data_IF_220693118401
#
_entry.id   IF_220693118401
#
_cell.length_a   1.000
_cell.length_b   1.000
_cell.length_c   1.000
_cell.angle_alpha   90.00
_cell.angle_beta   90.00
_cell.angle_gamma   90.00
#
_symmetry.space_group_name_H-M   'P 1'
#
loop_
_entity.id
_entity.type
_entity.pdbx_description
1 polymer ?
#
# COMPACT_ATOMS: atom_id res chain seq x y z
N UNK A 1 69.69 -21.01 -6.02
CA UNK A 1 68.73 -21.86 -7.04
C UNK A 1 67.33 -20.72 -6.40
N UNK A 2 66.94 -19.47 -6.76
CA UNK A 2 66.53 -19.75 -8.01
C UNK A 2 64.70 -20.62 -7.64
N UNK A 3 63.61 -19.37 -7.39
CA UNK A 3 63.02 -17.99 -8.18
C UNK A 3 61.68 -18.82 -8.79
N UNK A 4 60.27 -18.23 -9.11
CA UNK A 4 59.21 -18.04 -9.42
C UNK A 4 58.13 -17.68 -8.55
N UNK A 5 57.83 -16.38 -8.23
CA UNK A 5 57.81 -14.96 -9.51
C UNK A 5 56.51 -15.33 -10.44
N UNK A 6 55.44 -15.78 -10.03
CA UNK A 6 54.00 -14.84 -11.18
C UNK A 6 53.81 -13.44 -10.55
N UNK A 7 54.24 -12.62 -11.79
CA UNK A 7 53.62 -11.12 -11.79
C UNK A 7 52.16 -11.06 -12.43
N UNK A 8 51.07 -10.43 -11.55
CA UNK A 8 50.33 -9.99 -12.42
C UNK A 8 50.33 -8.07 -12.03
N UNK A 9 51.27 -7.80 -13.21
CA UNK A 9 51.07 -6.43 -13.66
C UNK A 9 50.11 -6.14 -14.52
N UNK A 10 49.49 -5.45 -14.01
CA UNK A 10 47.54 -4.50 -14.74
C UNK A 10 46.51 -4.30 -14.07
N UNK A 11 46.77 -3.73 -12.67
CA UNK A 11 45.29 -2.35 -11.96
C UNK A 11 46.54 -1.92 -11.50
N UNK A 12 47.07 -0.59 -12.72
CA UNK A 12 46.89 0.77 -12.89
C UNK A 12 45.63 1.10 -12.35
N UNK A 13 45.00 1.70 -11.98
CA UNK A 13 44.18 2.33 -11.18
C UNK A 13 44.21 2.70 -9.33
N UNK A 14 44.97 3.37 -8.59
CA UNK A 14 44.87 3.48 -7.33
C UNK A 14 43.74 3.40 -6.72
N UNK A 15 43.28 2.87 -5.66
CA UNK A 15 41.98 2.76 -5.32
C UNK A 15 41.65 4.40 -4.21
N UNK A 16 40.61 5.01 -5.11
CA UNK A 16 39.95 5.89 -4.78
C UNK A 16 40.43 6.36 -3.66
N UNK A 17 41.18 6.91 -2.65
CA UNK A 17 41.35 6.81 -1.30
C UNK A 17 39.63 7.47 -0.50
N UNK A 18 39.38 6.25 0.24
CA UNK A 18 38.30 6.54 0.82
C UNK A 18 38.41 7.37 1.98
N UNK A 19 37.87 8.52 2.36
CA UNK A 19 38.35 9.62 2.88
C UNK A 19 38.18 8.71 4.82
N UNK A 20 39.39 9.21 5.33
CA UNK A 20 39.11 8.80 6.65
C UNK A 20 38.16 8.75 7.40
N UNK A 21 36.99 8.06 7.56
CA UNK A 21 35.99 8.54 8.50
C UNK A 21 36.39 8.56 10.01
N UNK A 22 36.83 9.53 10.59
CA UNK A 22 37.03 9.66 11.78
C UNK A 22 35.26 10.40 12.57
N UNK A 23 34.40 9.42 13.30
CA UNK A 23 33.59 9.17 13.92
C UNK A 23 32.88 9.77 14.95
N UNK A 24 34.44 10.93 15.79
CA UNK A 24 34.27 11.52 16.63
C UNK A 24 34.17 13.00 16.63
N UNK A 25 34.33 13.86 15.18
CA UNK A 25 34.62 14.92 15.27
C UNK A 25 33.78 15.50 13.61
N UNK A 26 32.60 14.49 13.14
CA UNK A 26 31.95 14.87 12.00
C UNK A 26 30.64 15.41 12.36
N UNK A 27 30.36 16.73 12.98
CA UNK A 27 28.56 16.92 12.19
C UNK A 27 27.85 15.77 11.84
N UNK A 28 26.62 15.90 11.93
CA UNK A 28 25.67 14.89 11.83
C UNK A 28 25.03 15.52 9.84
N UNK A 29 25.40 17.42 9.68
CA UNK A 29 25.40 17.53 8.47
C UNK A 29 25.71 17.04 7.70
N UNK A 30 26.73 16.20 7.39
CA UNK A 30 27.36 15.68 6.54
C UNK A 30 27.17 13.83 6.52
N UNK A 31 26.15 13.40 7.15
CA UNK A 31 25.58 12.12 7.04
C UNK A 31 25.09 11.87 5.66
N UNK A 32 25.65 11.93 4.47
CA UNK A 32 25.07 11.08 3.13
C UNK A 32 24.20 9.96 3.86
N UNK A 33 23.66 9.69 3.72
CA UNK A 33 22.95 8.41 3.63
C UNK A 33 23.93 7.58 2.69
N UNK A 34 24.84 6.55 2.89
CA UNK A 34 24.74 5.30 1.92
C UNK A 34 24.34 4.20 2.09
N UNK A 35 22.69 4.74 1.64
CA UNK A 35 21.70 4.10 1.56
C UNK A 35 21.89 3.22 -0.52
N UNK A 36 22.83 2.04 -0.63
CA UNK A 36 23.24 2.01 -1.91
C UNK A 36 21.78 1.19 -2.38
N UNK A 37 20.85 2.04 -2.73
CA UNK A 37 20.21 1.63 -3.69
C UNK A 37 20.05 0.70 -4.96
N UNK A 38 19.93 -0.47 -4.68
CA UNK A 38 20.04 -1.22 -5.56
C UNK A 38 19.18 -0.77 -7.07
N UNK A 39 20.13 -0.10 -7.79
CA UNK A 39 19.32 0.28 -8.63
C UNK A 39 19.50 -0.25 -9.87
N UNK A 40 17.96 -0.21 -11.22
CA UNK A 40 17.79 -1.05 -11.90
C UNK A 40 18.59 -1.42 -12.96
N UNK A 41 18.92 -2.70 -13.04
CA UNK A 41 20.09 -3.16 -14.01
C UNK A 41 19.70 -2.28 -15.61
N UNK A 42 20.99 -2.29 -15.97
CA UNK A 42 20.93 -1.60 -17.70
C UNK A 42 20.26 -1.63 -18.42
N UNK A 43 19.67 -2.92 -18.64
CA UNK A 43 18.87 -3.88 -19.62
C UNK A 43 17.25 -3.28 -19.31
N UNK A 44 17.41 -3.32 -17.79
CA UNK A 44 15.62 -3.16 -17.43
C UNK A 44 15.66 -1.24 -17.58
N UNK A 45 16.54 -0.55 -17.72
CA UNK A 45 15.89 1.05 -17.50
C UNK A 45 14.93 1.63 -18.89
N UNK A 46 14.41 2.32 -17.53
CA UNK A 46 13.00 3.16 -19.02
C UNK A 46 13.43 3.73 -20.56
N UNK A 47 13.58 3.20 -21.53
CA UNK A 47 14.05 4.17 -22.61
C UNK A 47 12.18 5.00 -23.24
N UNK A 48 12.54 6.42 -22.68
CA UNK A 48 11.29 7.08 -23.25
C UNK A 48 11.14 6.88 -24.50
N UNK A 49 9.63 7.02 -25.19
CA UNK A 49 9.19 7.40 -26.09
C UNK A 49 9.35 9.60 -26.36
N UNK A 50 10.02 9.31 -27.17
CA UNK A 50 10.15 11.25 -27.40
C UNK A 50 8.89 11.75 -28.31
N UNK A 51 8.38 12.92 -28.14
CA UNK A 51 7.43 13.54 -29.29
C UNK A 51 5.91 13.23 -29.10
N UNK A 52 5.53 12.28 -27.80
CA UNK A 52 4.52 11.83 -27.54
C UNK A 52 3.84 12.19 -26.34
N UNK A 53 2.51 12.95 -26.17
CA UNK A 53 2.04 13.34 -24.96
C UNK A 53 1.40 11.98 -24.17
N UNK A 54 1.96 11.97 -22.69
CA UNK A 54 0.86 11.01 -22.45
C UNK A 54 0.02 10.38 -22.79
N UNK A 55 -1.25 11.26 -23.00
CA UNK A 55 -2.83 10.96 -23.57
C UNK A 55 -2.59 9.46 -24.65
N UNK A 56 -1.36 10.64 -25.74
CA UNK A 56 -1.41 9.18 -26.77
C UNK A 56 -0.08 8.04 -26.29
N UNK A 57 -0.06 7.99 -25.49
CA UNK A 57 1.20 6.94 -24.86
C UNK A 57 0.30 5.21 -25.60
N UNK A 58 -0.56 4.52 -25.12
CA UNK A 58 -1.29 3.77 -26.23
C UNK A 58 -1.28 3.99 -27.41
N UNK A 59 -1.66 4.63 -27.70
CA UNK A 59 -1.76 4.88 -29.24
C UNK A 59 -0.23 4.11 -30.23
N UNK A 60 1.08 4.57 -29.82
CA UNK A 60 2.15 4.11 -29.50
C UNK A 60 2.62 3.41 -28.75
N UNK A 61 1.89 2.11 -28.41
CA UNK A 61 2.22 0.98 -27.49
C UNK A 61 3.44 -0.25 -28.29
N UNK A 62 3.04 -0.10 -29.30
CA UNK A 62 4.44 -0.51 -30.33
C UNK A 62 5.96 -0.03 -30.12
N UNK A 63 5.81 1.50 -30.02
CA UNK A 63 7.42 2.23 -30.01
C UNK A 63 7.94 1.94 -28.75
N UNK A 64 7.07 1.62 -27.58
CA UNK A 64 7.15 1.21 -26.22
C UNK A 64 7.91 0.06 -26.09
N UNK A 65 7.11 -1.02 -26.48
CA UNK A 65 7.92 -2.11 -26.47
C UNK A 65 9.02 -2.74 -27.91
N UNK A 66 9.32 -1.63 -28.55
CA UNK A 66 10.26 -1.39 -29.73
C UNK A 66 11.47 -0.83 -28.84
N UNK A 67 11.28 0.31 -27.93
CA UNK A 67 11.72 0.47 -27.05
C UNK A 67 12.59 -0.01 -25.96
N UNK A 68 11.73 -0.73 -25.12
CA UNK A 68 11.83 -1.82 -24.36
C UNK A 68 12.61 -3.05 -24.56
N UNK A 69 12.65 -3.82 -26.26
CA UNK A 69 12.94 -4.38 -27.13
C UNK A 69 14.86 -4.13 -27.53
N UNK A 70 15.02 -2.99 -27.80
CA UNK A 70 16.18 -1.87 -27.86
C UNK A 70 16.86 -2.23 -26.72
N UNK A 71 16.42 -1.93 -25.88
CA UNK A 71 17.62 -1.89 -24.41
C UNK A 71 17.74 -3.18 -23.67
N UNK A 72 16.65 -4.03 -23.80
CA UNK A 72 17.16 -5.35 -23.59
C UNK A 72 18.31 -6.28 -24.54
N UNK A 73 18.26 -5.74 -25.76
CA UNK A 73 19.31 -6.40 -26.33
C UNK A 73 20.67 -5.63 -26.92
N UNK A 74 20.21 -4.45 -26.72
CA UNK A 74 21.82 -3.60 -26.09
C UNK A 74 22.41 -3.86 -25.04
N UNK A 75 21.53 -4.43 -23.75
CA UNK A 75 21.94 -4.65 -22.68
C UNK A 75 21.27 -6.19 -22.02
N UNK A 76 21.69 -7.06 -22.50
CA UNK A 76 20.76 -8.04 -22.09
C UNK A 76 21.62 -8.70 -20.90
N UNK A 77 20.30 -8.70 -19.77
CA UNK A 77 20.25 -9.72 -18.75
C UNK A 77 20.42 -11.13 -18.97
N UNK A 78 21.60 -11.00 -18.05
CA UNK A 78 22.56 -12.55 -18.15
C UNK A 78 21.45 -13.79 -17.84
N UNK A 79 21.99 -14.83 -18.86
CA UNK A 79 20.88 -15.88 -19.24
C UNK A 79 19.44 -15.86 -19.97
N UNK A 80 19.53 -14.78 -20.14
CA UNK A 80 18.25 -14.42 -21.01
C UNK A 80 18.43 -14.91 -22.49
N UNK A 81 17.31 -15.57 -23.54
CA UNK A 81 17.19 -16.16 -24.83
C UNK A 81 16.47 -14.89 -25.60
N UNK A 82 16.54 -14.86 -27.01
CA UNK A 82 16.08 -13.42 -27.36
C UNK A 82 14.39 -14.07 -27.31
N UNK A 83 14.10 -14.68 -27.22
CA UNK A 83 12.43 -15.45 -26.96
C UNK A 83 12.12 -14.68 -25.60
N UNK A 84 12.47 -14.57 -24.93
CA UNK A 84 12.97 -14.56 -23.39
C UNK A 84 12.68 -13.20 -23.44
N UNK A 85 13.59 -12.33 -23.68
CA UNK A 85 13.84 -10.94 -24.28
C UNK A 85 12.70 -10.22 -24.54
N UNK A 86 12.08 -10.58 -25.74
CA UNK A 86 11.24 -10.39 -26.62
C UNK A 86 9.73 -10.82 -25.71
N UNK A 87 9.43 -11.30 -24.70
CA UNK A 87 8.30 -11.45 -24.00
C UNK A 87 8.84 -10.25 -22.84
N UNK A 88 9.62 -10.11 -22.46
CA UNK A 88 10.06 -9.38 -21.31
C UNK A 88 9.85 -7.69 -21.93
N UNK A 89 10.35 -7.50 -23.38
CA UNK A 89 9.73 -6.45 -23.92
C UNK A 89 8.52 -6.08 -24.29
N UNK A 90 7.12 -7.08 -24.64
CA UNK A 90 6.06 -6.84 -24.61
C UNK A 90 5.69 -6.17 -23.23
N UNK A 91 5.95 -6.88 -22.10
CA UNK A 91 5.18 -6.94 -20.75
C UNK A 91 5.95 -5.32 -20.36
N UNK A 92 7.01 -4.79 -20.23
CA UNK A 92 7.42 -4.05 -20.28
C UNK A 92 6.80 -2.34 -20.55
N UNK A 93 6.91 -2.73 -22.24
CA UNK A 93 6.43 -1.69 -23.38
C UNK A 93 4.76 -1.57 -22.87
N UNK A 94 4.24 -2.69 -23.02
CA UNK A 94 2.48 -2.25 -22.73
C UNK A 94 2.62 -1.79 -21.02
N UNK A 95 3.17 -2.33 -20.43
CA UNK A 95 2.96 -1.48 -18.82
C UNK A 95 3.20 -0.03 -18.56
N UNK A 96 4.52 0.02 -19.71
CA UNK A 96 4.82 1.44 -19.30
C UNK A 96 4.01 2.38 -20.38
N UNK A 97 3.51 1.84 -21.70
CA UNK A 97 2.68 2.78 -21.99
C UNK A 97 1.12 3.15 -21.19
N UNK A 98 0.18 1.72 -20.71
CA UNK A 98 0.24 2.19 -19.80
C UNK A 98 0.10 3.37 -18.54
N UNK A 99 0.81 2.87 -17.60
CA UNK A 99 1.43 4.00 -16.47
C UNK A 99 1.04 5.52 -16.76
N UNK A 100 1.97 5.36 -18.41
CA UNK A 100 2.54 6.87 -18.76
C UNK A 100 1.12 7.66 -19.13
N UNK A 101 -0.02 6.67 -19.99
CA UNK A 101 -0.97 7.40 -20.22
C UNK A 101 -2.13 8.01 -18.97
N UNK A 102 -2.48 6.69 -18.21
CA UNK A 102 -2.93 6.72 -17.50
C UNK A 102 -2.85 7.63 -16.06
N UNK A 103 -1.38 7.52 -16.05
CA UNK A 103 -0.72 8.25 -14.84
C UNK A 103 -0.42 9.66 -15.07
N UNK A 104 -0.56 10.14 -15.97
CA UNK A 104 0.28 11.19 -17.35
C UNK A 104 1.63 11.29 -17.03
N UNK A 105 2.40 10.20 -17.07
CA UNK A 105 4.35 10.36 -16.44
C UNK A 105 4.53 11.39 -17.47
N UNK A 106 5.77 11.81 -17.14
CA UNK A 106 6.73 12.84 -17.45
C UNK A 106 7.53 12.70 -16.82
N UNK A 107 9.10 13.51 -17.68
CA UNK A 107 10.29 13.10 -17.23
C UNK A 107 10.42 13.34 -16.02
N UNK A 108 9.53 14.37 -15.16
CA UNK A 108 9.98 14.84 -13.79
C UNK A 108 9.29 13.64 -12.78
N UNK A 109 9.01 12.86 -13.39
CA UNK A 109 8.54 11.61 -12.72
C UNK A 109 9.31 10.25 -12.26
N UNK A 110 10.39 10.38 -12.87
CA UNK A 110 11.21 9.25 -12.84
C UNK A 110 12.69 9.92 -12.28
N UNK A 111 13.13 8.67 -11.47
CA UNK A 111 14.19 8.64 -11.11
C UNK A 111 15.82 8.56 -12.20
N UNK A 112 16.28 9.55 -12.51
CA UNK A 112 17.04 10.11 -13.57
C UNK A 112 17.96 8.80 -14.26
N UNK A 113 18.77 8.29 -13.03
CA UNK A 113 19.67 7.11 -13.22
C UNK A 113 18.91 6.00 -13.97
N UNK A 114 17.80 5.65 -13.66
CA UNK A 114 17.14 4.79 -14.10
C UNK A 114 16.35 4.91 -15.79
N UNK A 115 16.32 6.07 -15.99
CA UNK A 115 16.58 6.18 -17.49
C UNK A 115 17.47 6.01 -18.62
N UNK A 116 17.01 5.55 -19.82
CA UNK A 116 18.13 5.37 -20.81
C UNK A 116 17.82 6.56 -22.09
N UNK A 117 19.04 6.90 -22.88
CA UNK A 117 18.71 7.86 -23.87
C UNK A 117 17.59 7.52 -24.65
N UNK A 118 17.23 8.13 -25.47
CA UNK A 118 16.00 8.29 -26.35
C UNK A 118 16.18 7.65 -27.26
N UNK A 119 15.45 6.78 -28.14
CA UNK A 119 16.20 6.16 -29.05
C UNK A 119 15.06 6.01 -30.12
N UNK A 120 13.74 6.34 -29.86
CA UNK A 120 12.23 6.63 -30.64
C UNK A 120 12.01 7.72 -30.28
N UNK A 121 11.61 8.54 -31.50
CA UNK A 121 10.74 9.82 -31.81
C UNK A 121 9.59 9.98 -32.62
N UNK A 122 8.15 9.76 -31.85
CA UNK A 122 7.24 9.57 -32.63
C UNK A 122 6.64 11.13 -32.92
N UNK A 123 6.19 10.94 -34.44
CA UNK A 123 5.53 12.27 -34.43
C UNK A 123 4.16 11.54 -35.27
N UNK A 124 2.86 12.60 -34.79
CA UNK A 124 1.58 12.33 -35.35
C UNK A 124 1.89 12.42 -37.03
N UNK A 125 1.54 12.04 -37.91
CA UNK A 125 0.95 12.31 -39.25
C UNK A 125 -0.17 12.73 -39.22
N UNK A 126 -0.39 12.91 -40.89
CA UNK A 126 -1.66 13.43 -40.91
C UNK A 126 -3.09 12.82 -41.23
N UNK A 127 -2.53 11.63 -40.98
CA UNK A 127 -3.72 10.29 -40.94
C UNK A 127 -4.09 10.35 -39.91
N UNK A 128 -3.89 10.76 -38.77
CA UNK A 128 -3.80 10.23 -37.44
C UNK A 128 -3.04 8.97 -37.16
N UNK A 129 -2.13 8.54 -37.50
CA UNK A 129 -1.08 7.67 -37.05
C UNK A 129 0.34 8.61 -36.50
N UNK A 130 1.07 7.35 -36.34
CA UNK A 130 2.27 8.04 -35.81
C UNK A 130 3.41 7.46 -36.68
N UNK A 131 4.24 8.01 -37.05
CA UNK A 131 5.45 7.82 -37.66
C UNK A 131 6.93 7.90 -36.61
N UNK A 132 7.51 7.27 -36.89
CA UNK A 132 8.73 6.95 -35.83
C UNK A 132 10.08 7.65 -36.56
N UNK A 133 11.02 7.95 -35.92
CA UNK A 133 12.57 8.59 -36.35
C UNK A 133 12.97 7.36 -35.15
N UNK A 134 14.03 6.53 -35.70
CA UNK A 134 14.93 6.37 -34.54
C UNK A 134 16.27 7.14 -35.05
N UNK A 135 16.94 6.86 -33.29
CA UNK A 135 18.25 7.69 -32.93
C UNK A 135 18.96 7.52 -34.37
N UNK A 136 19.86 8.28 -34.35
CA UNK A 136 20.88 7.99 -35.68
C UNK A 136 22.42 7.31 -35.01
N UNK A 137 22.33 7.08 -33.43
CA UNK A 137 23.86 6.95 -32.93
C UNK A 137 23.29 5.43 -32.58
N UNK A 138 22.02 4.85 -32.65
CA UNK A 138 21.88 3.34 -32.52
C UNK A 138 22.53 2.89 -33.48
N UNK A 139 23.24 1.63 -32.92
CA UNK A 139 23.63 0.40 -33.67
C UNK A 139 23.21 0.06 -34.95
N UNK A 140 23.94 -0.32 -35.74
CA UNK A 140 23.20 -0.61 -37.12
C UNK A 140 21.84 -2.04 -37.38
N UNK A 141 22.99 -3.03 -36.51
CA UNK A 141 21.89 -4.11 -35.86
C UNK A 141 20.58 -4.19 -35.41
N UNK A 142 20.67 -3.48 -34.41
CA UNK A 142 19.71 -2.86 -33.88
C UNK A 142 18.84 -1.72 -34.39
N UNK A 143 19.29 -1.08 -35.33
CA UNK A 143 18.33 -0.31 -35.93
C UNK A 143 17.76 -1.11 -37.37
N UNK A 144 18.16 -2.34 -37.78
CA UNK A 144 17.46 -3.45 -38.51
C UNK A 144 16.10 -3.68 -38.00
N UNK A 145 16.51 -4.30 -36.50
CA UNK A 145 15.61 -4.90 -35.98
C UNK A 145 14.48 -3.92 -35.80
N UNK A 146 14.54 -2.61 -35.60
CA UNK A 146 13.67 -1.62 -35.38
C UNK A 146 12.76 -1.39 -36.60
N UNK A 147 13.70 -1.35 -37.74
CA UNK A 147 12.79 -1.09 -39.21
C UNK A 147 12.55 -1.99 -39.50
N UNK A 148 12.38 -3.62 -39.18
CA UNK A 148 11.49 -4.47 -39.48
C UNK A 148 10.10 -4.60 -39.09
N UNK A 149 10.13 -3.47 -37.71
CA UNK A 149 8.83 -3.46 -37.08
C UNK A 149 8.24 -4.31 -35.86
N UNK A 150 7.47 -4.32 -35.17
CA UNK A 150 7.30 -4.95 -34.14
C UNK A 150 5.91 -6.05 -34.95
N UNK A 151 5.76 -6.87 -35.69
CA UNK A 151 5.09 -7.85 -36.04
C UNK A 151 4.45 -9.06 -34.51
N UNK A 152 3.73 -8.50 -34.25
CA UNK A 152 2.82 -9.52 -33.29
C UNK A 152 2.28 -10.42 -33.91
N UNK A 153 2.73 -11.76 -33.04
CA UNK A 153 1.84 -12.69 -33.05
C UNK A 153 0.19 -12.33 -32.52
N UNK A 154 -0.60 -13.44 -33.13
CA UNK A 154 -2.34 -13.65 -32.34
C UNK A 154 -2.06 -13.96 -30.71
N UNK A 155 -1.04 -14.81 -30.45
CA UNK A 155 -1.24 -14.55 -28.78
C UNK A 155 -0.28 -13.59 -28.14
N UNK A 156 0.65 -13.30 -28.75
CA UNK A 156 0.92 -11.84 -28.32
C UNK A 156 0.15 -10.56 -28.29
N UNK A 157 -0.83 -10.23 -29.32
CA UNK A 157 -1.80 -9.47 -29.08
C UNK A 157 -3.01 -9.47 -27.95
N UNK A 158 -2.77 -11.10 -27.53
CA UNK A 158 -4.07 -11.61 -26.49
C UNK A 158 -2.92 -11.43 -25.42
N UNK A 159 -2.12 -11.64 -24.77
CA UNK A 159 -0.78 -11.06 -23.97
C UNK A 159 -1.04 -9.83 -23.77
N UNK A 160 -1.17 -8.94 -24.44
CA UNK A 160 -1.29 -7.54 -24.67
C UNK A 160 -2.30 -6.70 -24.13
N UNK A 161 -3.94 -7.46 -24.65
CA UNK A 161 -4.74 -6.92 -24.47
C UNK A 161 -4.78 -7.76 -22.68
N UNK A 162 -4.57 -8.12 -22.20
CA UNK A 162 -4.53 -8.64 -20.90
C UNK A 162 -3.41 -7.79 -19.98
N UNK A 163 -2.24 -7.71 -20.54
CA UNK A 163 -1.54 -6.73 -20.05
C UNK A 163 -1.89 -5.08 -19.46
N UNK A 164 -2.50 -4.71 -20.56
CA UNK A 164 -3.69 -3.33 -20.93
C UNK A 164 -3.64 -3.14 -19.10
N UNK A 165 -5.11 -3.70 -19.32
CA UNK A 165 -6.08 -3.21 -17.94
C UNK A 165 -5.18 -3.90 -16.72
N UNK A 166 -4.16 -4.90 -16.56
CA UNK A 166 -3.63 -5.24 -15.08
C UNK A 166 -2.31 -4.36 -14.78
N UNK A 167 -2.19 -3.48 -15.88
CA UNK A 167 -1.12 -2.91 -15.49
C UNK A 167 -1.52 -1.14 -15.35
N UNK A 168 -2.76 -1.33 -15.09
CA UNK A 168 -3.06 -0.08 -14.21
C UNK A 168 -2.68 -0.13 -13.26
N UNK A 169 -2.67 -1.76 -12.19
CA UNK A 169 -2.30 -1.66 -11.15
C UNK A 169 -1.11 -1.25 -10.50
N UNK A 170 -0.24 -1.37 -11.49
CA UNK A 170 1.37 -1.18 -11.43
C UNK A 170 1.46 -0.25 -10.18
N UNK A 171 1.69 1.24 -10.53
CA UNK A 171 2.08 1.56 -9.61
C UNK A 171 0.96 2.56 -8.68
N UNK A 172 0.04 2.25 -8.45
CA UNK A 172 -1.00 2.11 -7.04
C UNK A 172 -0.86 0.86 -6.27
N UNK A 173 -0.51 -0.08 -6.62
CA UNK A 173 -0.10 -1.62 -5.76
C UNK A 173 1.06 -1.37 -5.34
N UNK A 174 2.59 -0.86 -6.11
CA UNK A 174 3.46 -0.64 -5.80
C UNK A 174 4.35 0.43 -4.77
N UNK A 175 3.05 1.17 -4.41
CA UNK A 175 2.58 2.34 -3.75
C UNK A 175 2.05 1.94 -2.15
N UNK A 176 1.10 0.93 -2.56
CA UNK A 176 0.19 0.64 -1.79
C UNK A 176 1.80 -0.73 -0.84
N UNK A 177 2.40 -1.07 -1.65
CA UNK A 177 3.76 -2.26 -1.15
C UNK A 177 4.69 -1.26 -0.42
N UNK A 178 5.37 -0.10 -0.84
CA UNK A 178 5.79 1.06 -0.43
C UNK A 178 5.31 1.13 1.27
N UNK A 179 4.24 1.64 1.42
CA UNK A 179 3.65 2.00 2.40
C UNK A 179 3.40 0.94 3.72
N UNK A 180 3.57 -0.47 3.21
CA UNK A 180 3.08 -1.76 3.98
C UNK A 180 4.42 -2.45 4.17
N UNK A 181 5.03 -2.65 3.07
CA UNK A 181 6.47 -2.89 3.45
C UNK A 181 7.90 -2.63 3.46
N UNK A 182 7.78 -0.73 2.93
CA UNK A 182 8.65 -0.66 2.61
C UNK A 182 9.56 -0.93 1.53
N UNK A 183 8.84 -1.80 0.65
CA UNK A 183 9.44 -2.07 -0.69
C UNK A 183 8.38 -2.12 -1.68
N UNK A 184 8.75 -1.08 -3.05
CA UNK A 184 7.60 -1.68 -4.23
C UNK A 184 6.98 -2.90 -4.65
N UNK A 185 7.82 -3.99 -4.43
CA UNK A 185 7.79 -5.21 -4.64
C UNK A 185 8.19 -6.26 -3.95
N UNK A 186 7.86 -7.11 -3.50
CA UNK A 186 8.55 -8.40 -3.17
C UNK A 186 7.69 -9.77 -3.76
N UNK A 187 8.70 -10.93 -4.58
CA UNK A 187 8.62 -12.18 -4.81
C UNK A 187 8.22 -13.02 -3.56
N UNK A 188 8.60 -12.98 -2.27
CA UNK A 188 7.92 -13.68 -1.60
C UNK A 188 6.30 -13.88 -0.97
N UNK A 189 6.62 -15.07 -1.63
CA UNK A 189 4.62 -15.66 -1.85
C UNK A 189 3.48 -15.21 -0.81
N UNK A 190 4.57 -14.92 0.35
CA UNK A 190 3.67 -14.32 1.72
C UNK A 190 3.49 -13.14 2.04
N UNK A 191 4.24 -12.74 1.50
CA UNK A 191 4.29 -10.60 1.46
C UNK A 191 3.34 -10.09 1.12
N UNK A 192 2.48 -9.10 1.76
CA UNK A 192 1.45 -8.64 1.49
C UNK A 192 1.60 -7.65 -0.23
N UNK A 193 2.59 -7.78 -0.35
CA UNK A 193 2.96 -6.92 -1.61
C UNK A 193 2.83 -8.65 -2.62
N UNK A 194 3.22 -9.30 -3.05
CA UNK A 194 3.20 -10.35 -3.49
C UNK A 194 1.51 -10.83 -4.09
N UNK A 195 0.93 -11.06 -2.24
CA UNK A 195 -0.37 -10.73 -2.68
C UNK A 195 -1.56 -10.45 -3.32
N UNK A 196 -1.07 -8.88 -3.15
CA UNK A 196 -1.86 -8.02 -3.89
C UNK A 196 -1.86 -8.21 -5.26
N UNK A 197 -0.53 -8.44 -5.97
CA UNK A 197 -0.12 -8.36 -7.08
C UNK A 197 -0.49 -9.53 -7.69
N UNK A 198 -0.74 -10.86 -7.10
CA UNK A 198 -1.19 -11.71 -7.30
C UNK A 198 -2.96 -11.87 -7.51
N UNK A 199 -3.66 -10.71 -6.47
CA UNK A 199 -5.00 -10.35 -6.93
C UNK A 199 -5.04 -9.54 -8.04
N UNK A 200 -4.30 -9.15 -8.40
CA UNK A 200 -4.33 -8.65 -9.68
C UNK A 200 -4.43 -9.88 -11.16
N UNK A 201 -3.30 -10.67 -10.66
CA UNK A 201 -3.04 -11.89 -11.80
C UNK A 201 -4.39 -12.63 -11.98
N UNK A 202 -4.83 -13.13 -10.71
CA UNK A 202 -5.58 -13.90 -10.39
C UNK A 202 -7.31 -12.77 -11.27
N UNK A 203 -7.45 -11.69 -11.51
CA UNK A 203 -8.61 -11.17 -12.20
C UNK A 203 -7.89 -11.27 -13.41
N UNK A 204 -7.08 -11.18 -14.18
CA UNK A 204 -6.71 -10.78 -15.77
C UNK A 204 -5.76 -12.32 -16.16
N UNK A 205 -5.04 -12.60 -16.12
CA UNK A 205 -4.09 -14.33 -15.90
C UNK A 205 -4.92 -15.27 -16.21
N UNK A 206 -6.31 -15.04 -16.44
CA UNK A 206 -6.73 -16.51 -15.92
C UNK A 206 -6.63 -17.01 -17.54
N UNK A 207 -6.86 -16.51 -19.00
CA UNK A 207 -6.91 -17.67 -20.33
C UNK A 207 -6.09 -18.33 -20.10
N UNK A 208 -6.10 -19.35 -20.42
CA UNK A 208 -5.22 -20.50 -20.77
C UNK A 208 -3.88 -19.89 -21.76
N UNK A 209 -4.14 -19.45 -22.85
CA UNK A 209 -3.24 -18.85 -23.98
C UNK A 209 -2.04 -18.35 -23.20
N UNK A 210 -2.56 -17.21 -22.34
CA UNK A 210 -2.05 -16.20 -21.91
C UNK A 210 -0.62 -17.27 -20.93
N UNK A 211 -1.61 -18.24 -20.01
CA UNK A 211 -0.98 -18.86 -18.79
C UNK A 211 0.08 -19.63 -19.98
N UNK A 212 -0.45 -20.40 -20.83
CA UNK A 212 0.62 -20.98 -21.98
C UNK A 212 2.03 -20.54 -22.21
N UNK A 213 1.80 -18.77 -22.76
CA UNK A 213 2.98 -18.26 -23.00
C UNK A 213 3.33 -17.51 -22.05
N UNK A 214 3.06 -17.26 -20.45
CA UNK A 214 4.01 -17.00 -19.19
C UNK A 214 4.53 -18.54 -18.86
N UNK A 215 4.39 -19.54 -18.83
CA UNK A 215 4.38 -20.79 -18.31
C UNK A 215 6.42 -21.17 -17.97
N UNK A 216 6.63 -20.96 -19.37
CA UNK A 216 8.60 -21.23 -18.80
C UNK A 216 8.75 -20.30 -18.46
N UNK A 217 8.21 -18.78 -18.50
CA UNK A 217 9.28 -17.42 -18.08
C UNK A 217 8.46 -16.73 -16.76
N UNK A 218 7.88 -17.32 -16.42
CA UNK A 218 6.72 -16.56 -15.29
C UNK A 218 7.57 -15.65 -14.39
N UNK A 219 8.21 -16.51 -13.77
CA UNK A 219 9.02 -15.63 -12.64
C UNK A 219 9.68 -13.87 -13.35
N UNK A 220 10.00 -14.51 -14.34
CA UNK A 220 10.97 -13.15 -15.17
C UNK A 220 9.57 -12.17 -15.75
N UNK A 221 8.51 -12.97 -16.05
CA UNK A 221 7.34 -11.92 -16.56
C UNK A 221 6.87 -10.85 -15.34
N UNK A 222 6.49 -11.68 -14.12
CA UNK A 222 5.92 -11.27 -13.16
C UNK A 222 6.85 -10.26 -12.47
N UNK A 223 8.27 -10.66 -12.46
CA UNK A 223 9.47 -9.05 -12.14
C UNK A 223 9.35 -8.33 -13.11
N UNK A 224 9.32 -8.47 -14.57
CA UNK A 224 9.27 -7.48 -15.18
C UNK A 224 7.81 -6.47 -15.26
N UNK A 225 6.21 -7.53 -15.13
CA UNK A 225 5.23 -6.64 -14.86
C UNK A 225 5.20 -5.83 -13.60
N UNK A 226 5.49 -6.36 -12.29
CA UNK A 226 5.45 -6.02 -11.13
C UNK A 226 6.40 -5.16 -10.87
N UNK A 227 7.50 -5.11 -10.90
CA UNK A 227 8.75 -5.16 -10.17
C UNK A 227 9.55 -3.77 -11.23
N UNK A 228 9.88 -4.22 -12.51
CA UNK A 228 10.84 -3.54 -13.61
C UNK A 228 10.32 -2.30 -14.57
N UNK A 229 8.86 -2.31 -14.45
CA UNK A 229 8.20 -1.64 -15.63
C UNK A 229 7.72 -0.16 -14.53
N UNK A 230 7.60 -0.59 -13.11
CA UNK A 230 6.94 0.92 -12.84
C UNK A 230 8.68 1.26 -11.76
N UNK A 231 9.50 0.52 -11.44
CA UNK A 231 10.79 0.81 -10.74
C UNK A 231 11.44 2.59 -10.30
N UNK A 232 11.50 2.47 -11.75
CA UNK A 232 11.67 4.04 -12.62
C UNK A 232 11.30 4.96 -12.15
N UNK A 233 9.85 5.19 -11.77
CA UNK A 233 8.62 5.91 -11.25
C UNK A 233 9.40 6.62 -9.92
N UNK A 234 9.39 7.94 -9.39
CA UNK A 234 9.71 8.21 -8.25
C UNK A 234 8.77 7.55 -6.72
N UNK A 235 9.39 6.83 -5.82
CA UNK A 235 8.48 5.82 -4.86
C UNK A 235 7.40 7.54 -4.32
N UNK A 236 7.43 8.37 -3.87
CA UNK A 236 6.70 9.80 -3.00
C UNK A 236 5.49 9.73 -4.37
N UNK A 237 5.35 9.57 -5.62
CA UNK A 237 4.47 9.50 -6.99
C UNK A 237 3.60 8.45 -6.47
N UNK A 238 3.80 7.40 -6.33
CA UNK A 238 3.69 5.87 -6.03
C UNK A 238 2.76 5.49 -4.75
N UNK A 239 3.26 6.30 -3.94
CA UNK A 239 2.90 6.27 -2.90
C UNK A 239 1.56 7.45 -2.27
N UNK A 240 1.84 8.45 -2.88
CA UNK A 240 0.60 9.82 -3.71
C UNK A 240 -0.74 8.63 -3.72
N UNK A 241 -0.49 8.31 -5.16
CA UNK A 241 -1.41 7.46 -6.14
C UNK A 241 -1.93 5.93 -5.11
N UNK A 242 -1.46 5.75 -4.13
CA UNK A 242 -2.05 4.23 -3.73
C UNK A 242 -2.93 5.52 -2.06
N UNK A 243 -2.72 6.44 -1.88
CA UNK A 243 -3.21 7.16 -0.62
C UNK A 243 -4.57 7.71 -1.46
N UNK A 244 -4.81 7.96 -2.67
CA UNK A 244 -5.66 8.84 -2.74
C UNK A 244 -6.19 8.29 -3.60
N UNK A 245 -7.80 8.60 -3.26
CA UNK A 245 -9.47 8.10 -3.23
C UNK A 245 -10.12 7.84 -4.56
N UNK A 246 -9.57 8.88 -5.13
CA UNK A 246 -9.71 8.86 -6.94
C UNK A 246 -9.21 7.95 -8.19
N UNK A 247 -7.88 7.69 -6.87
CA UNK A 247 -7.52 6.37 -7.83
C UNK A 247 -7.96 5.12 -7.53
N UNK A 248 -8.50 4.73 -6.26
CA UNK A 248 -9.61 3.88 -5.90
C UNK A 248 -10.76 4.21 -7.21
N UNK A 249 -11.26 4.87 -7.14
CA UNK A 249 -12.49 5.05 -7.80
C UNK A 249 -12.08 5.26 -9.39
N UNK A 250 -11.08 5.71 -10.06
CA UNK A 250 -10.60 5.54 -11.20
C UNK A 250 -10.11 3.65 -11.52
N UNK A 251 -10.22 3.02 -10.67
CA UNK A 251 -9.46 1.64 -11.00
C UNK A 251 -10.84 0.71 -11.01
N UNK A 252 -11.68 1.12 -9.86
CA UNK A 252 -12.95 0.79 -10.23
C UNK A 252 -13.94 1.01 -10.57
N UNK A 253 -13.89 1.91 -11.78
CA UNK A 253 -14.71 2.29 -12.59
C UNK A 253 -13.83 1.69 -14.42
N UNK A 254 -12.83 1.35 -14.21
CA UNK A 254 -11.71 0.50 -14.88
C UNK A 254 -11.94 -0.80 -15.14
N UNK A 255 -12.69 -1.32 -14.16
CA UNK A 255 -13.31 -2.74 -13.74
C UNK A 255 -11.80 -3.50 -13.38
N UNK A 256 -11.02 -2.65 -12.30
CA UNK A 256 -9.28 -3.33 -12.00
C UNK A 256 -9.74 -3.26 -10.31
N UNK A 257 -10.81 -3.98 -9.85
CA UNK A 257 -11.55 -4.20 -8.48
C UNK A 257 -10.04 -4.94 -7.77
N UNK A 258 -9.59 -5.62 -7.86
CA UNK A 258 -8.62 -6.16 -7.31
C UNK A 258 -7.60 -5.40 -6.74
N UNK A 259 -6.96 -4.40 -7.35
CA UNK A 259 -6.39 -3.26 -7.13
C UNK A 259 -6.80 -2.05 -6.30
N UNK A 260 -8.06 -1.60 -7.09
CA UNK A 260 -8.69 -1.01 -5.76
C UNK A 260 -9.08 -1.15 -4.97
N UNK A 261 -9.52 -2.71 -4.42
CA UNK A 261 -9.80 -3.04 -3.16
C UNK A 261 -8.74 -2.59 -2.00
N UNK A 262 -7.00 -2.40 -2.40
CA UNK A 262 -5.70 -2.18 -1.70
C UNK A 262 -5.90 -0.69 -1.49
N UNK A 263 -6.76 0.02 -1.90
CA UNK A 263 -6.55 1.63 -1.67
C UNK A 263 -7.70 1.96 -1.28
N UNK A 264 -7.72 3.23 -0.69
CA UNK A 264 -6.94 3.82 -0.15
C UNK A 264 -5.76 3.24 0.95
N UNK A 265 -4.44 2.97 0.42
CA UNK A 265 -3.00 2.26 1.36
C UNK A 265 -3.32 3.38 2.67
N UNK A 266 -3.08 1.96 3.45
CA UNK A 266 -2.92 2.76 4.90
C UNK A 266 -2.17 1.26 5.73
N UNK A 267 -1.38 1.63 6.33
CA UNK A 267 -0.42 1.06 7.40
C UNK A 267 -1.30 0.34 8.48
N UNK A 268 -1.33 -1.55 9.07
CA UNK A 268 -2.21 -2.17 9.15
C UNK A 268 -2.63 -1.48 10.73
N UNK A 269 -1.77 -0.85 11.38
CA UNK A 269 -2.30 -0.49 12.69
C UNK A 269 -2.63 0.80 12.99
N UNK A 270 -2.75 1.92 11.62
CA UNK A 270 -3.79 3.09 11.71
C UNK A 270 -4.94 2.71 11.11
N UNK A 271 -4.80 1.33 10.30
CA UNK A 271 -6.20 0.79 9.69
C UNK A 271 -6.65 0.32 10.87
N UNK A 272 -6.07 -0.27 11.73
CA UNK A 272 -6.76 -1.13 12.59
C UNK A 272 -7.55 0.61 13.68
N UNK A 273 -6.64 1.33 13.99
CA UNK A 273 -6.78 2.59 14.64
C UNK A 273 -8.34 3.32 14.20
N UNK A 274 -8.21 3.19 12.64
CA UNK A 274 -9.71 4.14 12.35
C UNK A 274 -10.77 3.17 12.77
N UNK A 275 -10.01 1.96 12.59
CA UNK A 275 -11.88 0.89 12.73
C UNK A 275 -12.02 0.98 14.38
N UNK A 276 -10.96 1.15 15.15
CA UNK A 276 -11.30 0.98 16.80
C UNK A 276 -12.01 2.55 17.47
N UNK A 277 -11.40 3.71 16.41
CA UNK A 277 -11.89 4.74 16.55
C UNK A 277 -13.32 4.94 16.23
N UNK A 278 -14.05 3.95 14.84
CA UNK A 278 -15.11 4.10 14.41
C UNK A 278 -15.67 3.55 15.14
N UNK A 279 -15.36 2.39 15.80
CA UNK A 279 -16.53 2.10 16.40
C UNK A 279 -16.79 2.16 18.37
N UNK A 280 -15.77 2.99 18.32
CA UNK A 280 -15.48 4.14 19.44
C UNK A 280 -16.75 5.14 19.36
N UNK A 281 -16.49 5.91 18.33
CA UNK A 281 -17.67 6.66 18.03
C UNK A 281 -18.92 6.37 17.74
N UNK A 282 -19.64 5.61 17.27
CA UNK A 282 -20.41 4.52 17.09
C UNK A 282 -21.32 3.90 18.21
N UNK A 283 -20.61 3.50 19.57
CA UNK A 283 -20.75 3.17 21.06
C UNK A 283 -21.05 3.70 22.13
N UNK A 284 -20.32 4.69 21.59
CA UNK A 284 -20.03 5.62 22.82
C UNK A 284 -21.60 6.69 23.41
N UNK A 285 -21.88 6.90 22.61
CA UNK A 285 -23.60 7.77 22.42
C UNK A 285 -24.36 6.49 23.56
N UNK A 286 -24.00 5.14 23.07
CA UNK A 286 -25.02 3.59 23.44
C UNK A 286 -24.47 3.59 24.36
N UNK A 287 -23.27 3.67 25.13
CA UNK A 287 -22.94 3.79 26.43
C UNK A 287 -23.32 4.92 27.20
N UNK A 288 -23.20 6.00 26.62
CA UNK A 288 -23.93 7.15 27.56
C UNK A 288 -25.36 6.77 27.85
N UNK A 289 -26.10 6.51 27.12
CA UNK A 289 -27.79 5.89 27.33
C UNK A 289 -27.62 5.01 28.99
N UNK A 290 -26.33 4.59 29.23
CA UNK A 290 -26.46 3.18 30.34
C UNK A 290 -25.68 3.71 31.25
N UNK A 291 -25.31 5.20 31.38
CA UNK A 291 -24.33 5.75 32.31
C UNK A 291 -22.99 4.91 32.27
N UNK A 292 -22.20 4.69 30.83
CA UNK A 292 -20.94 4.58 30.26
C UNK A 292 -20.25 5.53 29.70
N UNK A 293 -19.10 5.68 28.93
CA UNK A 293 -18.58 6.26 28.29
C UNK A 293 -17.66 5.35 27.95
N UNK A 294 -16.90 5.80 26.53
CA UNK A 294 -16.14 5.14 25.34
C UNK A 294 -15.31 6.27 25.47
N UNK A 295 -14.06 6.68 25.75
CA UNK A 295 -13.03 7.64 25.17
C UNK A 295 -11.89 7.18 24.52
N UNK A 296 -11.87 7.49 23.41
CA UNK A 296 -11.00 7.39 22.48
C UNK A 296 -9.99 8.58 22.06
N UNK A 297 -9.85 9.79 22.43
CA UNK A 297 -9.38 11.28 22.22
C UNK A 297 -8.06 10.80 22.05
N UNK A 298 -6.88 10.11 22.91
CA UNK A 298 -5.58 9.69 22.61
C UNK A 298 -5.69 8.82 21.75
N UNK A 299 -5.97 8.38 21.49
CA UNK A 299 -5.94 6.93 20.12
C UNK A 299 -6.01 8.24 18.97
N UNK A 300 -7.22 8.93 18.48
CA UNK A 300 -7.42 9.99 17.70
C UNK A 300 -6.26 10.97 17.51
N UNK A 301 -5.53 11.73 18.81
CA UNK A 301 -4.10 12.79 18.46
C UNK A 301 -3.31 11.73 18.43
N UNK A 302 -2.64 10.15 18.55
CA UNK A 302 -1.75 9.53 17.88
C UNK A 302 -2.00 8.81 16.81
N UNK A 303 -3.38 8.93 16.48
CA UNK A 303 -3.87 8.59 14.57
C UNK A 303 -3.28 9.57 13.62
N UNK A 304 -3.46 10.83 14.42
CA UNK A 304 -3.62 12.43 13.67
C UNK A 304 -1.83 13.02 13.75
N UNK A 305 -0.98 12.53 14.42
CA UNK A 305 0.58 13.03 14.92
C UNK A 305 0.96 11.81 13.66
N UNK A 306 0.68 10.52 13.65
CA UNK A 306 1.56 9.76 12.85
C UNK A 306 0.95 9.96 11.38
N UNK A 307 0.22 10.63 11.08
CA UNK A 307 -0.85 10.73 9.96
C UNK A 307 0.29 11.79 9.13
N UNK A 308 0.64 13.00 10.10
CA UNK A 308 1.44 14.15 9.47
C UNK A 308 2.87 13.60 9.05
N UNK A 309 3.12 12.37 9.39
CA UNK A 309 4.57 12.37 9.50
C UNK A 309 4.80 11.65 8.20
N UNK A 310 5.65 11.49 7.16
CA UNK A 310 5.83 11.24 6.01
C UNK A 310 6.36 9.29 6.02
N UNK A 311 5.85 8.47 4.99
CA UNK A 311 5.64 7.51 5.26
C UNK A 311 7.34 6.83 5.03
N UNK A 312 8.48 7.40 4.87
CA UNK A 312 9.96 6.98 4.19
C UNK A 312 10.66 7.98 5.07
N UNK A 313 10.15 8.75 6.22
CA UNK A 313 11.22 9.62 6.85
C UNK A 313 12.42 9.28 7.92
N UNK A 314 13.21 9.04 8.26
CA UNK A 314 14.23 8.75 9.04
C UNK A 314 14.02 9.59 10.36
N UNK A 315 13.50 10.63 10.16
CA UNK A 315 13.18 11.18 11.80
C UNK A 315 11.74 12.25 11.66
N UNK A 316 11.23 12.18 12.81
CA UNK A 316 9.88 13.01 12.76
C UNK A 316 10.79 14.51 12.52
N UNK A 317 10.18 15.12 11.56
CA UNK A 317 9.85 16.60 11.07
C UNK A 317 8.83 17.35 12.39
N UNK A 318 8.05 16.78 12.91
CA UNK A 318 6.64 17.29 13.72
C UNK A 318 6.92 16.55 15.56
N UNK A 319 7.10 17.30 16.05
CA UNK A 319 7.30 17.37 17.57
C UNK A 319 6.24 16.26 18.12
N UNK A 320 6.87 14.74 18.67
CA UNK A 320 6.21 13.98 19.51
C UNK A 320 5.80 14.72 20.72
N UNK A 321 4.44 14.10 21.18
CA UNK A 321 3.98 14.92 22.13
C UNK A 321 5.18 14.07 23.24
N UNK A 322 5.11 14.88 24.51
CA UNK A 322 5.75 14.82 26.09
C UNK A 322 5.90 13.22 26.74
N UNK A 323 4.27 12.48 26.05
CA UNK A 323 3.95 11.50 26.78
C UNK A 323 4.19 10.33 26.14
N UNK A 324 5.08 10.36 25.17
CA UNK A 324 5.48 9.33 23.94
C UNK A 324 6.90 8.91 24.64
N UNK A 325 7.18 7.84 24.69
CA UNK A 325 8.66 7.26 24.62
C UNK A 325 9.52 8.02 23.85
N UNK A 326 10.96 8.28 24.59
CA UNK A 326 11.98 9.22 23.85
C UNK A 326 12.28 8.44 22.81
N UNK A 327 12.24 6.84 22.64
CA UNK A 327 12.69 6.23 21.33
C UNK A 327 11.63 6.69 20.02
N UNK A 328 10.92 7.16 20.32
CA UNK A 328 10.04 7.33 19.19
C UNK A 328 10.39 8.45 18.41
N UNK A 329 11.19 7.98 17.48
CA UNK A 329 11.69 9.28 16.57
C UNK A 329 11.69 9.17 15.11
N UNK A 330 10.94 7.84 14.54
CA UNK A 330 10.59 7.20 13.52
C UNK A 330 9.16 7.03 12.76
N UNK A 331 8.95 7.28 11.97
CA UNK A 331 7.47 6.35 11.78
C UNK A 331 7.12 5.20 12.18
N UNK A 332 7.80 4.36 11.50
CA UNK A 332 8.14 3.00 11.83
C UNK A 332 8.31 2.67 13.91
N UNK A 333 8.49 3.25 14.34
CA UNK A 333 8.91 3.26 15.98
C UNK A 333 7.50 4.01 16.08
N UNK A 334 6.76 4.68 15.78
CA UNK A 334 5.25 5.21 16.30
C UNK A 334 4.76 4.19 15.85
N UNK A 335 4.25 3.78 14.27
CA UNK A 335 3.19 2.38 14.34
C UNK A 335 3.77 1.50 14.97
N UNK A 336 4.98 1.49 15.78
CA UNK A 336 4.92 -0.01 16.23
C UNK A 336 4.59 0.26 18.02
N UNK A 337 4.89 1.73 17.96
CA UNK A 337 3.99 2.00 19.60
C UNK A 337 2.54 2.27 19.90
N UNK A 338 2.33 2.73 19.14
CA UNK A 338 0.19 2.55 17.99
C UNK A 338 0.16 1.13 18.14
N UNK A 339 1.08 0.28 17.36
CA UNK A 339 0.50 -1.51 17.60
C UNK A 339 0.67 -1.82 18.84
N UNK A 340 1.42 -1.52 20.13
CA UNK A 340 1.66 -2.02 21.29
C UNK A 340 0.33 -1.55 21.79
N UNK A 341 0.03 -0.35 21.72
CA UNK A 341 -1.16 0.78 22.33
C UNK A 341 -2.53 -0.13 22.01
N UNK A 342 -2.61 -0.74 20.35
CA UNK A 342 -4.28 -1.63 20.12
C UNK A 342 -4.35 -2.70 20.71
N UNK A 343 -2.82 -3.47 20.83
CA UNK A 343 -2.85 -4.94 21.73
C UNK A 343 -3.27 -4.48 23.13
N UNK A 344 -2.48 -3.54 23.51
CA UNK A 344 -2.96 -3.72 24.97
C UNK A 344 -4.41 -3.34 25.56
N UNK A 345 -5.17 -2.68 24.56
CA UNK A 345 -6.67 -2.25 24.40
C UNK A 345 -7.32 -2.74 23.89
N UNK A 346 -7.20 -4.30 22.90
CA UNK A 346 -7.93 -5.13 22.38
C UNK A 346 -9.10 -6.20 23.11
N UNK A 347 -8.86 -6.31 24.44
CA UNK A 347 -9.95 -6.72 25.36
C UNK A 347 -11.07 -5.14 25.39
N UNK A 348 -11.02 -4.08 25.25
CA UNK A 348 -11.83 -2.81 25.75
C UNK A 348 -12.66 -2.84 24.09
N UNK A 349 -11.69 -2.88 23.41
CA UNK A 349 -12.63 -2.61 22.06
C UNK A 349 -13.34 -4.02 21.92
N UNK A 350 -13.07 -4.85 21.85
CA UNK A 350 -13.89 -6.39 21.69
C UNK A 350 -15.49 -6.54 22.60
N UNK A 351 -15.19 -5.79 23.94
CA UNK A 351 -16.42 -5.86 24.27
C UNK A 351 -17.12 -4.91 24.12
N UNK A 352 -16.64 -3.40 23.43
CA UNK A 352 -17.33 -2.21 22.73
C UNK A 352 -18.29 -3.02 21.71
N UNK A 353 -17.03 -4.16 20.58
CA UNK A 353 -17.28 -4.55 19.53
C UNK A 353 -18.61 -5.55 19.75
N UNK A 354 -18.49 -6.49 20.75
CA UNK A 354 -20.28 -7.57 21.20
C UNK A 354 -20.88 -6.24 21.38
N UNK A 355 -20.74 -5.62 21.90
CA UNK A 355 -22.01 -4.74 22.83
C UNK A 355 -22.63 -4.01 21.33
N UNK A 356 -21.33 -3.26 20.03
CA UNK A 356 -22.20 -2.77 19.26
C UNK A 356 -23.10 -4.35 18.16
N UNK A 357 -21.88 -5.12 17.96
CA UNK A 357 -22.88 -5.90 17.10
C UNK A 357 -24.12 -6.62 18.43
N UNK A 358 -24.20 -6.67 18.91
CA UNK A 358 -25.76 -6.67 19.77
C UNK A 358 -26.57 -6.29 19.64
N UNK A 359 -26.45 -4.57 19.33
CA UNK A 359 -27.55 -3.31 18.89
C UNK A 359 -27.78 -3.44 17.91
N UNK A 360 -26.78 -3.84 16.74
CA UNK A 360 -26.98 -3.79 15.38
C UNK A 360 -27.55 -5.16 14.85
N UNK A 361 -27.21 -6.11 15.45
CA UNK A 361 -28.41 -7.40 15.69
C UNK A 361 -30.36 -6.97 15.87
N UNK A 362 -30.27 -6.41 16.93
CA UNK A 362 -31.69 -6.34 17.22
C UNK A 362 -32.01 -5.35 17.04
N UNK A 363 -31.59 -4.25 15.89
CA UNK A 363 -31.98 -3.50 14.95
C UNK A 363 -32.40 -3.54 13.71
N UNK A 364 -31.41 -4.65 12.92
CA UNK A 364 -31.32 -5.06 11.42
C UNK A 364 -33.32 -5.19 11.36
N UNK A 365 -33.83 -5.39 12.60
CA UNK A 365 -35.46 -5.90 12.25
C UNK A 365 -36.16 -4.40 11.86
N UNK A 366 -35.38 -3.42 12.09
CA UNK A 366 -36.15 -1.83 11.76
C UNK A 366 -35.47 -1.47 10.95
N UNK A 367 -34.43 -1.58 9.96
CA UNK A 367 -33.94 -1.38 9.00
C UNK A 367 -33.75 -1.74 7.31
N UNK A 368 -34.95 -3.00 7.66
CA UNK A 368 -35.12 -3.56 6.14
C UNK A 368 -35.64 -2.73 4.86
N UNK A 369 -35.24 -1.85 5.05
CA UNK A 369 -35.86 -0.92 3.88
C UNK A 369 -34.43 -0.62 2.32
N UNK A 370 -33.30 -0.42 3.37
CA UNK A 370 -32.10 0.37 2.86
C UNK A 370 -30.38 -0.72 3.22
N UNK A 371 -30.19 -1.65 2.34
CA UNK A 371 -29.27 -2.58 2.55
C UNK A 371 -28.16 -1.48 2.12
N UNK A 372 -27.60 -0.89 3.30
CA UNK A 372 -26.42 -0.03 3.96
C UNK A 372 -25.69 -1.20 4.23
N UNK A 373 -24.51 -1.67 4.01
CA UNK A 373 -23.95 -3.14 4.51
C UNK A 373 -22.83 -1.86 5.93
N UNK A 374 -23.19 -2.57 7.10
CA UNK A 374 -22.83 -2.40 8.16
C UNK A 374 -21.79 -2.17 7.69
N UNK A 375 -20.57 -1.55 7.66
CA UNK A 375 -19.00 -1.00 7.68
C UNK A 375 -18.40 -1.77 9.11
N UNK A 376 -18.94 -1.38 10.25
CA UNK A 376 -18.07 -2.10 10.98
C UNK A 376 -18.41 -3.16 11.57
N UNK A 377 -19.46 -3.68 11.42
CA UNK A 377 -19.48 -5.48 11.39
C UNK A 377 -18.97 -6.26 10.08
N UNK A 378 -18.56 -5.96 9.50
CA UNK A 378 -17.83 -6.18 7.84
C UNK A 378 -16.16 -5.97 8.12
N UNK A 379 -15.77 -5.10 8.64
CA UNK A 379 -14.35 -4.41 9.16
C UNK A 379 -13.57 -5.75 9.60
N UNK A 380 -12.83 -6.14 8.73
CA UNK A 380 -11.64 -7.16 8.84
C UNK A 380 -10.93 -6.93 10.19
N UNK A 381 -10.43 -5.92 10.34
CA UNK A 381 -9.67 -5.24 11.71
C UNK A 381 -10.44 -5.70 13.44
N UNK A 382 -12.23 -5.44 13.13
CA UNK A 382 -12.68 -5.93 14.13
C UNK A 382 -13.48 -6.98 14.48
N UNK A 383 -13.12 -7.92 13.19
CA UNK A 383 -13.81 -8.71 13.15
C UNK A 383 -12.75 -9.90 13.97
N UNK A 384 -11.12 -9.53 13.58
CA UNK A 384 -10.29 -10.31 14.03
C UNK A 384 -10.36 -10.61 16.03
N UNK A 385 -11.07 -9.50 16.06
CA UNK A 385 -11.24 -9.33 18.13
C UNK A 385 -11.77 -10.49 18.57
N UNK A 386 -13.03 -10.61 17.87
CA UNK A 386 -13.76 -12.09 17.95
C UNK A 386 -12.93 -13.31 17.83
N UNK A 387 -12.01 -13.84 17.44
CA UNK A 387 -11.14 -14.89 17.40
C UNK A 387 -9.80 -14.39 18.95
N UNK A 388 -9.63 -12.95 18.49
CA UNK A 388 -8.27 -12.68 19.67
C UNK A 388 -8.86 -12.22 21.42
N UNK A 389 -10.19 -11.99 21.16
CA UNK A 389 -10.28 -11.49 22.55
C UNK A 389 -11.84 -11.96 22.92
N UNK A 390 -12.28 -13.27 22.51
CA UNK A 390 -13.10 -14.13 22.64
C UNK A 390 -14.30 -13.91 23.74
N UNK A 391 -13.48 -13.73 25.26
CA UNK A 391 -14.45 -13.54 26.49
C UNK A 391 -14.96 -12.14 26.68
N UNK A 392 -13.60 -10.81 26.47
CA UNK A 392 -14.26 -9.25 26.62
C UNK A 392 -15.29 -9.12 25.31
N UNK A 393 -15.74 -9.99 24.47
CA UNK A 393 -16.33 -10.26 23.16
C UNK A 393 -17.66 -10.84 23.48
N UNK A 394 -17.62 -11.96 23.74
CA UNK A 394 -18.94 -12.51 24.59
C UNK A 394 -19.57 -11.78 25.78
N UNK A 395 -18.60 -11.05 26.67
CA UNK A 395 -19.35 -10.25 27.75
C UNK A 395 -19.75 -8.79 27.07
N UNK A 396 -19.21 -8.38 25.84
CA UNK A 396 -20.03 -7.11 25.20
C UNK A 396 -21.66 -7.59 24.71
N UNK A 397 -21.41 -9.01 24.18
CA UNK A 397 -22.82 -9.12 23.71
C UNK A 397 -24.04 -9.47 25.16
N UNK A 398 -23.44 -9.71 25.64
CA UNK A 398 -24.35 -10.02 27.13
C UNK A 398 -24.52 -8.88 27.56
N UNK A 399 -23.80 -7.77 28.22
CA UNK A 399 -24.38 -6.50 28.66
C UNK A 399 -24.96 -5.73 27.86
N UNK A 400 -24.79 -5.98 26.60
CA UNK A 400 -25.92 -4.69 25.66
C UNK A 400 -27.48 -5.63 26.30
N UNK A 401 -27.61 -7.04 25.66
CA UNK A 401 -28.86 -7.94 26.66
C UNK A 401 -29.18 -7.54 27.69
N UNK A 402 -28.18 -7.33 29.12
CA UNK A 402 -28.71 -7.17 29.72
C UNK A 402 -29.37 -5.81 30.30
N UNK A 403 -28.54 -4.98 29.58
CA UNK A 403 -28.94 -3.54 29.28
C UNK A 403 -30.43 -3.14 28.87
N UNK A 404 -30.54 -4.31 27.78
CA UNK A 404 -32.26 -3.87 26.81
C UNK A 404 -33.13 -4.58 27.79
N UNK A 405 -33.04 -5.05 28.33
CA UNK A 405 -33.57 -6.23 29.79
C UNK A 405 -33.79 -5.24 30.35
N UNK A 406 -33.34 -4.55 31.28
CA UNK A 406 -33.52 -3.60 32.02
C UNK A 406 -34.52 -2.68 31.20
N UNK A 407 -33.86 -1.92 30.64
CA UNK A 407 -34.76 -1.00 29.94
C UNK A 407 -36.17 -1.48 29.77
N UNK A 408 -36.41 -2.47 28.87
CA UNK A 408 -37.64 -3.14 28.81
C UNK A 408 -38.65 -3.45 30.30
N UNK A 409 -37.69 -3.82 30.80
CA UNK A 409 -38.47 -4.29 32.41
C UNK A 409 -39.11 -2.53 33.23
N UNK A 410 -38.08 -1.77 33.31
CA UNK A 410 -38.55 -0.20 33.67
C UNK A 410 -39.73 0.38 32.51
N UNK A 411 -39.70 0.26 31.35
CA UNK A 411 -40.63 0.70 30.27
C UNK A 411 -42.12 0.12 30.52
N UNK A 412 -42.21 -1.51 30.97
CA UNK A 412 -43.42 -1.61 31.82
C UNK A 412 -43.77 -1.26 32.77
N UNK A 413 -42.78 -0.58 33.62
CA UNK A 413 -43.23 -0.45 35.52
C UNK A 413 -43.71 1.34 35.00
N UNK A 414 -43.55 2.07 33.39
CA UNK A 414 -44.64 3.33 33.56
C UNK A 414 -42.96 4.67 33.84
N UNK A 415 -41.68 4.08 34.16
CA UNK A 415 -41.21 4.82 33.80
C UNK A 415 -40.33 5.72 32.91
N UNK A 416 -40.68 7.28 32.63
CA UNK A 416 -40.58 8.11 31.95
C UNK A 416 -38.90 8.30 31.27
N UNK A 417 -38.15 8.36 32.29
CA UNK A 417 -36.44 8.47 32.23
C UNK A 417 -36.10 7.66 32.86
N UNK A 418 -34.52 7.14 32.39
CA UNK A 418 -34.09 5.79 32.68
C UNK A 418 -32.52 6.00 32.78
N UNK A 419 -31.74 5.64 33.70
CA UNK A 419 -30.45 5.48 33.81
C UNK A 419 -29.99 3.84 34.35
N UNK A 420 -28.84 3.03 33.31
CA UNK A 420 -29.09 2.07 33.72
C UNK A 420 -28.36 2.02 35.41
N UNK A 421 -28.40 1.07 36.40
CA UNK A 421 -28.32 0.77 37.50
C UNK A 421 -26.96 0.30 37.17
N UNK A 422 -25.69 1.28 38.12
CA UNK A 422 -24.21 1.28 38.37
C UNK A 422 -23.58 0.48 38.22
N UNK A 423 -24.38 -0.93 38.68
CA UNK A 423 -23.79 -2.25 39.00
C UNK A 423 -23.34 -2.73 37.90
N UNK A 424 -24.37 -2.85 36.95
CA UNK A 424 -24.49 -3.95 35.57
C UNK A 424 -22.82 -3.17 34.43
N UNK A 425 -22.62 -2.11 34.59
CA UNK A 425 -21.69 -2.17 33.94
C UNK A 425 -20.43 -1.88 34.39
N UNK A 426 -20.90 -0.90 36.12
CA UNK A 426 -19.37 -0.79 37.16
C UNK A 426 -18.46 -1.78 37.40
N UNK A 427 -19.10 -3.30 37.54
CA UNK A 427 -18.68 -3.85 37.86
C UNK A 427 -17.17 -4.71 36.81
N UNK A 428 -17.22 -4.18 35.41
CA UNK A 428 -16.28 -4.64 34.76
C UNK A 428 -15.40 -3.02 34.47
N UNK A 429 -16.24 -1.99 34.72
CA UNK A 429 -14.76 -0.64 34.58
C UNK A 429 -14.57 -0.48 35.95
N UNK A 430 -14.71 -0.94 37.05
CA UNK A 430 -14.28 -0.70 38.34
C UNK A 430 -12.49 -1.35 38.44
N UNK A 431 -12.02 -1.90 37.26
CA UNK A 431 -10.94 -2.44 37.48
C UNK A 431 -9.89 -1.57 36.51
N UNK A 432 -10.44 -1.15 35.39
CA UNK A 432 -9.81 -0.73 34.29
C UNK A 432 -9.66 0.89 34.22
N UNK A 433 -9.13 1.16 35.33
CA UNK A 433 -8.56 3.14 35.29
C UNK A 433 -6.84 3.02 35.11
N UNK A 434 -6.40 3.51 34.30
CA UNK A 434 -4.99 3.35 33.64
C UNK A 434 -4.77 2.45 32.49
N UNK A 435 -4.64 4.33 31.39
CA UNK A 435 -3.71 3.95 30.20
C UNK A 435 -4.72 4.22 28.81
N UNK A 436 -4.51 5.05 28.51
CA UNK A 436 -5.18 5.25 27.02
C UNK A 436 -6.71 4.98 26.32
N UNK A 437 -7.72 4.30 26.89
CA UNK A 437 -8.52 4.49 26.93
C UNK A 437 -9.50 4.65 28.49
N UNK A 438 -10.01 5.52 28.91
CA UNK A 438 -11.01 5.71 29.88
C UNK A 438 -12.15 5.47 29.80
N UNK A 439 -13.07 4.41 30.48
CA UNK A 439 -14.04 4.10 30.80
C UNK A 439 -14.40 4.76 32.29
N UNK A 440 -15.47 5.78 32.41
CA UNK A 440 -15.86 6.09 33.54
C UNK A 440 -17.20 5.73 34.15
N UNK A 441 -17.04 5.11 35.02
CA UNK A 441 -18.96 4.80 35.59
C UNK A 441 -18.37 5.71 36.77
N UNK A 442 -19.43 6.93 37.09
CA UNK A 442 -19.55 7.82 37.92
C UNK A 442 -19.95 7.10 39.27
N UNK A 443 -18.95 7.33 40.61
CA UNK A 443 -19.17 7.35 41.88
C UNK A 443 -20.04 8.18 41.89
N UNK A 444 -21.16 7.68 42.32
CA UNK A 444 -22.22 9.20 43.21
C UNK A 444 -21.57 8.79 44.68
N UNK A 445 -20.79 10.75 44.77
CA UNK A 445 -20.69 10.98 46.17
C UNK A 445 -21.96 11.11 46.65
N UNK A 446 -22.16 10.60 48.01
CA UNK A 446 -23.26 10.39 48.90
C UNK A 446 -24.06 11.44 49.07
N UNK A 447 -25.46 11.40 48.55
CA UNK A 447 -26.34 12.11 48.96
C UNK A 447 -26.39 11.62 50.71
N UNK A 448 -26.10 12.56 51.45
CA UNK A 448 -26.36 12.50 52.42
C UNK A 448 -27.80 13.21 52.52
N UNK A 449 -28.14 12.57 53.41
CA UNK A 449 -29.61 13.01 54.04
C UNK A 449 -29.59 14.13 55.00
N UNK A 450 -31.08 14.86 54.41
CA UNK A 450 -31.20 15.81 55.57
C UNK A 450 -30.85 16.82 55.89
N UNK A 451 -31.24 18.59 55.68
CA UNK A 451 -33.27 18.45 56.09
C UNK A 451 -33.68 19.14 55.20
#
# INVERSE_FOLDING_TARGET
>A
MSAARVVLSGLEDPPVPVPDFHLRNGDAGDSRSLLVRPSLPAGYRWVPVAGVFPEDALAVVDAYIMSALYQLENNPPAETTASGRRKMAIVLGTSRAVMTRYYRLTYTDFIGDELAAVVINARPAANGKFTYRLSATMRADLRDLMIRGLALTKEEQAVMATLVPSSLGVLPVQGYSLIMTGHHYLTERNSPSRRAFAAIERQFWNDNAVKNWFAEDMAVIQDCAWHKSGHPVIPSIKESMAREERIAAMLRGAGVGSAASMLPAMETQLRTAKSYLALMSAVDPLLKMFGGSADATELSEMVGIIKSWPPLTTAGSVGVPETWPQSVETRAQALSFLGGILAKNAAKVAYCYGFYCAFAEQNQTLWAGEATTDILRTSCSLAKLKSQSLSPYLEGLQAYSDCNAARNKKKLEGAEQWCCDSVILGNFFAGWSGNNFSFSCFSFHNNVPID
#
